data_IF_860051201074
#
_entry.id   IF_860051201074
#
_cell.length_a   1.000
_cell.length_b   1.000
_cell.length_c   1.000
_cell.angle_alpha   90.00
_cell.angle_beta   90.00
_cell.angle_gamma   90.00
#
_symmetry.space_group_name_H-M   'P 1'
#
loop_
_entity.id
_entity.type
_entity.pdbx_description
1 polymer ?
#
# COMPACT_ATOMS: atom_id res chain seq x y z
N UNK A 1 36.26 29.85 14.59
CA UNK A 1 34.89 30.63 13.91
C UNK A 1 34.25 30.61 12.88
N UNK A 2 35.26 30.72 11.82
CA UNK A 2 35.17 30.24 10.37
C UNK A 2 34.36 28.33 10.26
N UNK A 3 34.60 27.63 11.50
CA UNK A 3 34.39 26.57 11.00
C UNK A 3 33.19 26.65 11.60
N UNK A 4 32.58 27.25 12.67
CA UNK A 4 31.66 26.73 13.83
C UNK A 4 30.35 27.79 12.12
N UNK A 5 30.92 28.50 11.46
CA UNK A 5 29.78 29.53 10.67
C UNK A 5 29.36 28.28 9.70
N UNK A 6 30.91 27.41 8.63
CA UNK A 6 30.54 26.73 7.92
C UNK A 6 29.82 24.75 8.36
N UNK A 7 29.70 24.69 9.60
CA UNK A 7 28.91 23.64 10.05
C UNK A 7 27.76 23.89 10.20
N UNK A 8 27.57 25.14 10.32
CA UNK A 8 26.17 25.75 10.84
C UNK A 8 25.35 25.78 9.52
N UNK A 9 26.33 26.36 8.53
CA UNK A 9 25.42 26.17 6.44
C UNK A 9 25.19 24.85 6.14
N UNK A 10 26.19 23.83 6.44
CA UNK A 10 26.25 23.00 5.62
C UNK A 10 25.27 22.15 6.70
N UNK A 11 24.87 22.29 7.78
CA UNK A 11 23.77 21.16 8.66
C UNK A 11 22.39 22.15 8.47
N UNK A 12 22.15 23.37 8.18
CA UNK A 12 20.83 23.96 7.56
C UNK A 12 20.52 23.59 6.59
N UNK A 13 21.67 23.71 5.51
CA UNK A 13 21.61 23.10 3.80
C UNK A 13 20.89 21.66 3.82
N UNK A 14 21.53 21.32 4.93
CA UNK A 14 21.48 19.29 4.86
C UNK A 14 20.17 19.43 5.21
N UNK A 15 19.76 20.09 6.41
CA UNK A 15 18.18 20.19 7.06
C UNK A 15 17.19 20.12 5.78
N UNK A 16 17.68 21.34 4.79
CA UNK A 16 16.15 21.59 3.95
C UNK A 16 16.55 20.86 3.33
N UNK A 17 17.32 20.23 2.64
CA UNK A 17 17.36 19.21 1.41
C UNK A 17 16.83 18.02 1.79
N UNK A 18 17.00 17.55 3.25
CA UNK A 18 16.37 16.58 3.65
C UNK A 18 14.28 17.13 3.82
N UNK A 19 13.83 18.04 4.56
CA UNK A 19 12.98 18.36 4.14
C UNK A 19 12.35 18.11 3.38
N UNK A 20 12.88 18.77 2.28
CA UNK A 20 12.34 18.66 0.39
C UNK A 20 12.04 17.77 -0.09
N UNK A 21 13.13 16.63 0.07
CA UNK A 21 13.42 15.20 0.19
C UNK A 21 11.83 14.23 0.22
N UNK A 22 11.67 15.14 2.03
CA UNK A 22 10.47 14.42 2.45
C UNK A 22 8.92 14.74 1.93
N UNK A 23 8.84 15.92 1.75
CA UNK A 23 8.06 16.45 1.20
C UNK A 23 7.76 16.08 -0.23
N UNK A 24 8.34 15.27 -1.23
CA UNK A 24 8.31 15.00 -2.38
C UNK A 24 7.91 13.26 -2.22
N UNK A 25 8.63 12.42 -1.42
CA UNK A 25 8.44 11.36 -1.10
C UNK A 25 7.27 11.45 -0.41
N UNK A 26 6.62 11.90 0.69
CA UNK A 26 5.07 12.02 1.11
C UNK A 26 3.95 12.17 -0.15
N UNK A 27 4.61 13.10 -0.58
CA UNK A 27 3.36 13.63 -1.77
C UNK A 27 3.13 12.63 -3.02
N UNK A 28 4.31 11.82 -3.63
CA UNK A 28 4.55 10.32 -4.11
C UNK A 28 3.98 9.54 -3.73
N UNK A 29 4.03 9.28 -2.59
CA UNK A 29 2.95 8.03 -1.63
C UNK A 29 1.95 8.31 -1.87
N UNK A 30 1.75 9.67 -1.29
CA UNK A 30 -0.03 9.97 -1.39
C UNK A 30 -0.84 9.67 -3.03
N UNK A 31 0.28 10.29 -3.89
CA UNK A 31 -0.16 9.73 -4.87
C UNK A 31 -0.68 8.82 -5.72
N UNK A 32 0.35 7.96 -5.00
CA UNK A 32 0.29 6.41 -5.22
C UNK A 32 -0.72 5.76 -4.71
N UNK A 33 -1.04 5.82 -3.76
CA UNK A 33 -2.05 5.73 -2.84
C UNK A 33 -3.28 5.90 -3.00
N UNK A 34 -3.56 7.06 -3.70
CA UNK A 34 -5.12 7.48 -4.51
C UNK A 34 -5.22 7.33 -5.34
N UNK A 35 -3.90 7.03 -6.13
CA UNK A 35 -3.92 6.00 -7.81
C UNK A 35 -4.53 4.42 -7.30
N UNK A 36 -4.35 3.87 -6.32
CA UNK A 36 -4.62 2.51 -5.92
C UNK A 36 -5.68 2.91 -5.50
N UNK A 37 -6.50 3.59 -4.74
CA UNK A 37 -7.68 3.77 -4.44
C UNK A 37 -8.88 4.09 -5.52
N UNK A 38 -8.61 4.74 -6.44
CA UNK A 38 -8.91 4.53 -7.97
C UNK A 38 -9.11 3.36 -8.56
N UNK A 39 -7.58 2.61 -8.61
CA UNK A 39 -8.25 1.40 -9.45
C UNK A 39 -8.76 0.27 -8.36
N UNK A 40 -8.76 0.24 -7.41
CA UNK A 40 -9.61 -0.85 -6.40
C UNK A 40 -11.01 -0.94 -6.64
N UNK A 41 -11.56 0.46 -6.88
CA UNK A 41 -13.23 1.11 -7.09
C UNK A 41 -13.38 0.54 -7.86
N UNK A 42 -12.92 0.88 -8.90
CA UNK A 42 -12.78 0.45 -10.18
C UNK A 42 -12.65 -1.48 -10.30
N UNK A 43 -11.83 -1.37 -10.03
CA UNK A 43 -12.04 -3.44 -10.24
C UNK A 43 -12.80 -3.76 -9.33
N UNK A 44 -13.75 -3.03 -8.10
CA UNK A 44 -14.78 -3.65 -7.15
C UNK A 44 -15.84 -3.78 -8.27
N UNK A 45 -15.96 -2.82 -8.51
CA UNK A 45 -17.25 -2.65 -9.73
C UNK A 45 -16.91 -3.26 -10.84
N UNK A 46 -16.02 -3.99 -11.36
CA UNK A 46 -15.95 -4.76 -12.32
C UNK A 46 -16.43 -6.62 -11.81
N UNK A 47 -15.16 -6.52 -10.97
CA UNK A 47 -15.20 -7.95 -10.18
C UNK A 47 -17.10 -8.31 -9.42
N UNK A 48 -17.50 -6.72 -9.40
CA UNK A 48 -18.85 -7.69 -8.58
C UNK A 48 -19.56 -7.89 -9.30
N UNK A 49 -19.48 -7.36 -10.92
CA UNK A 49 -20.74 -7.35 -11.75
C UNK A 49 -20.74 -8.90 -12.02
N UNK A 50 -19.36 -9.55 -11.92
CA UNK A 50 -18.46 -10.59 -12.85
C UNK A 50 -18.96 -11.82 -11.30
N UNK A 51 -19.76 -11.86 -10.93
CA UNK A 51 -19.95 -12.61 -9.47
C UNK A 51 -20.55 -14.12 -10.16
N UNK A 52 -21.60 -13.85 -11.06
CA UNK A 52 -21.98 -15.12 -11.49
C UNK A 52 -21.22 -15.97 -12.67
N UNK A 53 -19.55 -15.37 -13.05
CA UNK A 53 -18.77 -16.37 -13.43
C UNK A 53 -18.05 -16.67 -12.53
N UNK A 54 -18.03 -15.57 -11.48
CA UNK A 54 -16.79 -16.61 -10.01
C UNK A 54 -17.94 -17.87 -9.52
N UNK A 55 -19.34 -17.87 -9.38
CA UNK A 55 -20.25 -19.42 -8.99
C UNK A 55 -20.45 -20.13 -9.95
N UNK A 56 -20.21 -19.70 -10.94
CA UNK A 56 -20.44 -21.10 -11.88
C UNK A 56 -19.26 -21.49 -12.61
N UNK A 57 -18.03 -20.54 -12.86
CA UNK A 57 -17.15 -21.09 -14.06
C UNK A 57 -15.69 -20.27 -13.17
N UNK A 58 -15.57 -21.14 -12.31
CA UNK A 58 -14.11 -20.44 -11.05
C UNK A 58 -12.72 -20.01 -12.21
N UNK A 59 -12.80 -21.08 -13.24
CA UNK A 59 -11.49 -20.74 -14.32
C UNK A 59 -11.70 -19.87 -15.21
N UNK A 60 -12.54 -19.31 -15.45
CA UNK A 60 -13.11 -18.41 -16.59
C UNK A 60 -13.07 -16.68 -15.94
N UNK A 61 -13.12 -17.79 -14.51
CA UNK A 61 -13.17 -15.80 -13.80
C UNK A 61 -11.87 -15.55 -13.03
N UNK A 62 -11.05 -16.87 -12.75
CA UNK A 62 -9.32 -16.50 -12.82
C UNK A 62 -8.91 -16.24 -13.70
N UNK A 63 -9.29 -16.03 -15.21
CA UNK A 63 -8.34 -16.10 -16.23
C UNK A 63 -9.16 -14.25 -16.44
N UNK A 64 -9.95 -13.69 -15.82
CA UNK A 64 -10.28 -12.41 -16.02
C UNK A 64 -10.17 -11.87 -15.14
N UNK A 65 -9.75 -12.29 -13.96
CA UNK A 65 -9.13 -11.65 -12.84
C UNK A 65 -7.40 -11.30 -12.81
N UNK A 66 -7.10 -12.13 -13.40
CA UNK A 66 -5.32 -12.13 -13.72
C UNK A 66 -5.60 -11.09 -15.31
N UNK A 67 -6.13 -10.88 -15.79
CA UNK A 67 -6.65 -9.67 -16.60
C UNK A 67 -6.80 -8.52 -15.99
N UNK A 68 -7.86 -8.35 -15.44
CA UNK A 68 -7.61 -6.96 -14.71
C UNK A 68 -6.45 -6.45 -13.84
N UNK A 69 -5.70 -7.41 -13.12
CA UNK A 69 -4.47 -7.49 -12.73
C UNK A 69 -3.42 -6.38 -13.26
N UNK A 70 -3.30 -7.23 -14.64
CA UNK A 70 -2.36 -6.93 -15.56
C UNK A 70 -2.08 -5.21 -16.03
N UNK A 71 -3.98 -5.41 -16.29
CA UNK A 71 -4.58 -4.13 -16.90
C UNK A 71 -4.10 -2.83 -16.31
N UNK A 72 -4.07 -2.84 -14.62
CA UNK A 72 -3.98 -2.24 -13.97
C UNK A 72 -2.16 -2.09 -13.55
N UNK A 73 -1.57 -3.27 -13.52
CA UNK A 73 -0.01 -3.10 -13.52
C UNK A 73 0.36 -3.42 -11.85
N UNK A 74 -1.15 -4.18 -11.09
CA UNK A 74 -0.71 -4.49 -9.61
C UNK A 74 0.45 -5.87 -10.08
N UNK A 75 1.05 -5.28 -8.71
CA UNK A 75 2.27 -6.68 -8.02
C UNK A 75 1.13 -7.67 -7.40
N UNK A 76 0.28 -7.51 -6.80
CA UNK A 76 -0.95 -8.89 -7.11
C UNK A 76 -2.01 -8.75 -6.65
N UNK A 77 -2.99 -9.73 -6.61
CA UNK A 77 -4.44 -9.09 -6.31
C UNK A 77 -4.47 -10.47 -5.76
N UNK A 78 -5.89 -10.30 -4.86
CA UNK A 78 -6.35 -11.33 -3.71
C UNK A 78 -7.60 -11.52 -3.71
N UNK A 79 -8.63 -11.92 -3.82
CA UNK A 79 -9.79 -12.73 -3.23
C UNK A 79 -9.80 -13.38 -2.25
N UNK A 80 -10.16 -12.93 -1.03
CA UNK A 80 -10.11 -13.73 0.33
C UNK A 80 -11.50 -13.69 1.27
N UNK A 81 -12.04 -14.05 1.85
CA UNK A 81 -13.13 -14.53 2.47
C UNK A 81 -12.83 -13.68 3.93
N UNK A 82 -14.27 -13.89 4.76
CA UNK A 82 -14.01 -12.97 5.76
C UNK A 82 -12.82 -13.99 7.11
N UNK A 83 -12.55 -15.52 7.04
CA UNK A 83 -11.75 -16.22 7.83
C UNK A 83 -10.22 -16.19 7.34
N UNK A 84 -10.26 -15.30 6.33
CA UNK A 84 -8.66 -14.63 5.73
C UNK A 84 -8.25 -16.04 4.31
N UNK A 85 -8.60 -16.88 4.49
CA UNK A 85 -8.94 -18.05 3.14
C UNK A 85 -8.48 -17.25 2.07
N UNK A 86 -7.50 -17.69 1.37
CA UNK A 86 -7.77 -17.17 -0.02
C UNK A 86 -8.27 -17.89 -0.75
N UNK A 87 -9.60 -17.33 -1.83
CA UNK A 87 -10.49 -17.88 -2.72
C UNK A 87 -9.61 -17.78 -4.11
N UNK A 88 -9.30 -16.85 -4.41
CA UNK A 88 -8.32 -16.73 -6.01
C UNK A 88 -7.27 -15.71 -5.50
N UNK A 89 -6.06 -15.68 -6.35
CA UNK A 89 -5.11 -15.02 -6.38
C UNK A 89 -4.52 -15.26 -7.72
N UNK A 90 -3.68 -14.17 -8.16
CA UNK A 90 -2.70 -13.80 -9.48
C UNK A 90 -1.55 -13.73 -9.11
N UNK A 91 -1.07 -14.50 -7.75
CA UNK A 91 0.53 -13.60 -7.71
C UNK A 91 1.38 -15.13 -8.46
N UNK A 92 2.54 -14.90 -9.23
CA UNK A 92 3.05 -15.92 -10.09
C UNK A 92 4.26 -15.80 -9.10
N UNK A 93 4.80 -17.06 -9.24
CA UNK A 93 6.20 -17.54 -8.31
C UNK A 93 6.88 -15.99 -8.01
N UNK A 94 7.13 -15.01 -9.00
CA UNK A 94 7.92 -14.37 -8.85
C UNK A 94 7.83 -13.41 -7.86
N UNK A 95 6.64 -13.10 -7.66
CA UNK A 95 5.99 -12.01 -6.77
C UNK A 95 5.69 -13.02 -5.86
N UNK A 96 5.50 -14.16 -5.13
CA UNK A 96 5.14 -14.24 -3.70
C UNK A 96 5.40 -13.29 -2.57
N UNK A 97 4.52 -12.88 -2.77
CA UNK A 97 4.30 -11.34 -1.65
C UNK A 97 3.69 -11.92 -0.45
N UNK A 98 4.16 -12.24 0.63
CA UNK A 98 3.79 -13.53 2.04
C UNK A 98 2.72 -12.33 1.85
N UNK A 99 1.39 -13.44 1.53
CA UNK A 99 -0.02 -12.83 2.45
C UNK A 99 0.05 -12.46 3.96
N UNK A 100 -0.98 -11.29 3.79
CA UNK A 100 -1.03 -11.21 5.51
C UNK A 100 -2.40 -10.77 5.50
N UNK A 101 -3.02 -11.87 6.60
CA UNK A 101 -4.51 -11.71 6.83
C UNK A 101 -4.61 -9.99 7.20
N UNK A 102 -6.02 -9.17 6.76
CA UNK A 102 -6.37 -8.34 6.94
C UNK A 102 -6.81 -8.48 8.34
N UNK A 103 -6.77 -7.32 9.19
CA UNK A 103 -6.86 -6.80 10.55
C UNK A 103 -8.64 -7.37 10.58
N UNK A 104 -9.13 -7.88 11.70
CA UNK A 104 -11.03 -7.44 11.96
C UNK A 104 -11.23 -6.00 11.89
N UNK A 105 -10.67 -5.13 12.54
CA UNK A 105 -10.65 -3.58 12.07
C UNK A 105 -10.77 -3.07 10.74
N UNK A 106 -10.14 -3.92 9.81
CA UNK A 106 -10.25 -3.53 8.44
C UNK A 106 -11.63 -4.29 7.85
N UNK A 107 -11.79 -5.72 8.19
CA UNK A 107 -13.45 -6.11 8.10
C UNK A 107 -14.13 -5.52 8.28
N UNK A 108 -14.24 -4.72 9.27
CA UNK A 108 -15.22 -4.48 9.86
C UNK A 108 -15.62 -3.20 9.29
N UNK A 109 -14.52 -2.21 8.64
CA UNK A 109 -14.51 -0.70 7.85
C UNK A 109 -15.07 -1.05 6.09
N UNK A 110 -14.69 -2.26 5.50
CA UNK A 110 -15.19 -2.48 4.84
C UNK A 110 -16.24 -3.03 4.55
N UNK A 111 -16.87 -3.64 5.10
CA UNK A 111 -18.29 -4.04 5.40
C UNK A 111 -19.15 -2.87 5.44
N UNK A 112 -18.52 -1.94 5.65
CA UNK A 112 -19.25 -0.46 5.92
C UNK A 112 -19.39 0.52 4.61
N UNK A 113 -18.75 -0.24 3.50
CA UNK A 113 -18.16 0.31 2.75
C UNK A 113 -17.02 1.07 1.98
N UNK A 114 -16.32 1.11 3.57
CA UNK A 114 -14.67 2.02 2.73
C UNK A 114 -13.85 1.05 1.97
N UNK A 115 -13.15 2.08 1.42
CA UNK A 115 -11.92 1.41 0.98
C UNK A 115 -10.46 1.79 2.36
N UNK A 116 -9.97 1.07 2.01
CA UNK A 116 -8.67 0.46 3.37
C UNK A 116 -7.61 0.88 2.46
N UNK A 117 -6.77 1.88 2.84
CA UNK A 117 -5.65 1.36 2.31
C UNK A 117 -4.15 1.73 3.18
N UNK A 118 -3.41 0.06 3.14
CA UNK A 118 -2.24 -0.07 4.00
C UNK A 118 -1.32 0.91 3.39
N UNK A 119 -0.75 1.56 4.20
CA UNK A 119 0.97 2.01 4.01
C UNK A 119 2.06 1.23 3.96
N UNK A 120 3.31 1.06 3.07
CA UNK A 120 3.83 0.03 3.41
C UNK A 120 4.85 -0.18 4.85
N UNK A 121 4.48 -0.90 5.38
CA UNK A 121 5.79 -1.35 6.54
C UNK A 121 6.88 -2.00 5.81
N UNK A 122 6.93 -3.49 6.00
CA UNK A 122 8.49 -3.72 5.91
C UNK A 122 8.50 -4.04 3.95
N UNK A 123 7.31 -4.43 3.79
CA UNK A 123 7.69 -4.76 2.13
C UNK A 123 7.46 -3.33 1.68
N UNK A 124 7.74 -2.87 -0.07
CA UNK A 124 7.86 -1.70 -0.80
C UNK A 124 6.95 -1.75 -1.64
N UNK A 125 5.19 -2.27 -0.54
CA UNK A 125 4.39 -2.26 -1.88
C UNK A 125 3.56 -1.47 -0.40
N UNK A 126 2.44 -0.93 -1.46
CA UNK A 126 1.24 -0.43 -0.89
C UNK A 126 0.23 -0.93 -1.84
N UNK A 127 -1.19 -1.30 0.01
CA UNK A 127 -1.88 -2.21 -0.62
C UNK A 127 -3.99 -1.82 -0.37
N UNK A 128 -4.24 -2.03 -0.91
CA UNK A 128 -5.98 -1.28 -0.66
C UNK A 128 -6.69 -2.40 -0.76
N UNK A 129 -8.05 -2.69 0.27
CA UNK A 129 -8.97 -3.53 0.63
C UNK A 129 -10.11 -3.15 0.61
N UNK A 130 -11.15 -3.82 -0.15
CA UNK A 130 -12.78 -3.36 -0.23
C UNK A 130 -13.68 -4.79 0.04
N UNK A 131 -14.75 -4.05 0.16
CA UNK A 131 -15.76 -5.53 0.41
C UNK A 131 -16.36 -5.55 -1.72
N UNK A 132 -16.82 -7.03 -1.46
CA UNK A 132 -17.00 -7.35 -2.74
C UNK A 132 -18.54 -7.58 -2.47
N UNK A 133 -19.64 -6.70 -2.80
CA UNK A 133 -21.13 -6.62 -2.00
C UNK A 133 -21.63 -8.14 -2.51
N UNK A 134 -21.78 -8.33 -3.39
CA UNK A 134 -22.57 -9.18 -4.28
C UNK A 134 -21.83 -10.93 -4.02
N UNK A 135 -21.12 -10.70 -3.88
CA UNK A 135 -19.76 -12.24 -3.44
C UNK A 135 -20.63 -12.64 -1.89
N UNK A 136 -20.89 -13.75 -1.56
CA UNK A 136 -21.49 -14.17 -0.54
C UNK A 136 -20.58 -14.09 0.65
N UNK A 137 -19.09 -14.01 0.59
CA UNK A 137 -18.33 -14.30 1.42
C UNK A 137 -16.74 -13.70 0.76
N UNK A 138 -16.84 -12.74 -0.02
CA UNK A 138 -15.60 -12.20 -0.70
C UNK A 138 -15.26 -10.74 -0.56
N UNK A 139 -13.86 -10.65 -0.11
CA UNK A 139 -12.74 -9.20 -0.16
C UNK A 139 -12.03 -9.08 -0.99
N UNK A 140 -11.24 -8.29 -1.54
CA UNK A 140 -10.70 -7.33 -2.63
C UNK A 140 -9.51 -7.28 -2.26
N UNK A 141 -8.18 -7.54 -1.79
CA UNK A 141 -7.43 -6.95 -1.58
C UNK A 141 -6.14 -7.30 -2.97
N UNK A 142 -5.93 -6.13 -3.20
CA UNK A 142 -4.96 -5.76 -4.40
C UNK A 142 -3.48 -5.29 -3.94
N UNK A 143 -2.38 -5.49 -4.31
CA UNK A 143 -0.73 -4.71 -3.83
C UNK A 143 -0.35 -4.21 -5.04
N UNK A 144 0.24 -3.33 -5.15
CA UNK A 144 1.29 -2.26 -5.67
C UNK A 144 2.33 -1.97 -5.06
N UNK A 145 3.49 -2.24 -6.22
CA UNK A 145 4.79 -1.89 -5.55
C UNK A 145 5.10 -0.62 -5.78
N UNK A 146 5.66 0.11 -4.82
CA UNK A 146 6.47 1.54 -4.60
C UNK A 146 7.71 1.88 -4.75
N UNK A 147 8.55 2.53 -5.42
CA UNK A 147 10.23 2.87 -5.23
C UNK A 147 10.45 2.41 -3.91
N UNK A 148 11.08 2.00 -4.43
CA UNK A 148 12.36 1.26 -3.01
C UNK A 148 12.77 3.01 -2.94
N UNK A 149 13.12 3.68 -3.45
CA UNK A 149 13.90 4.40 -2.85
C UNK A 149 13.24 5.26 -2.04
N UNK A 150 11.88 5.62 -2.32
CA UNK A 150 10.86 6.96 -1.72
C UNK A 150 11.05 6.15 -0.42
N UNK A 151 11.06 4.68 -0.18
CA UNK A 151 10.57 3.62 0.86
C UNK A 151 11.75 4.22 2.02
N UNK A 152 13.17 4.12 1.45
CA UNK A 152 13.94 4.01 2.22
C UNK A 152 14.65 5.56 2.93
N UNK A 153 14.05 6.48 1.76
CA UNK A 153 14.09 8.07 1.83
C UNK A 153 13.51 8.33 3.30
N UNK A 154 11.77 7.64 3.45
CA UNK A 154 11.16 8.07 4.74
C UNK A 154 11.18 7.29 5.92
N UNK A 155 11.86 6.19 5.57
CA UNK A 155 12.06 5.50 6.81
C UNK A 155 13.74 6.08 7.54
N UNK A 156 14.38 6.86 6.70
CA UNK A 156 15.63 7.45 6.80
C UNK A 156 15.20 8.73 7.70
N UNK A 157 14.40 9.63 7.02
CA UNK A 157 13.89 10.70 7.94
C UNK A 157 13.06 10.47 9.27
N UNK A 158 12.55 9.49 9.62
CA UNK A 158 11.94 8.91 10.77
C UNK A 158 12.84 8.71 11.84
N UNK A 159 14.20 8.00 11.07
CA UNK A 159 14.95 7.64 12.03
C UNK A 159 15.64 8.83 12.84
N UNK A 160 16.47 9.54 11.96
CA UNK A 160 16.20 11.13 11.91
C UNK A 160 16.20 12.21 12.79
N UNK A 161 14.57 11.48 12.68
CA UNK A 161 13.82 12.55 13.51
C UNK A 161 14.03 11.81 15.05
N UNK A 162 13.55 10.84 15.12
CA UNK A 162 13.68 10.36 16.45
C UNK A 162 14.73 10.68 17.13
N UNK A 163 16.11 10.57 16.53
CA UNK A 163 17.26 10.71 17.50
C UNK A 163 17.41 12.33 17.63
N UNK A 164 17.38 12.94 16.62
CA UNK A 164 16.89 14.32 16.76
C UNK A 164 16.33 14.82 18.40
N UNK A 165 14.53 14.03 18.33
CA UNK A 165 13.94 14.39 19.17
C UNK A 165 14.62 13.71 20.90
N UNK A 166 15.28 11.92 20.50
CA UNK A 166 16.06 11.74 21.82
C UNK A 166 17.03 12.60 22.45
N UNK A 167 17.58 13.24 21.45
CA UNK A 167 18.89 14.37 21.65
C UNK A 167 17.90 15.92 22.61
N UNK A 168 17.06 16.40 22.32
CA UNK A 168 16.11 17.13 22.84
C UNK A 168 15.82 16.85 24.12
N UNK A 169 15.53 15.17 24.52
CA UNK A 169 14.79 15.31 25.26
C UNK A 169 15.97 15.69 26.56
N UNK A 170 17.04 14.59 26.00
CA UNK A 170 18.66 14.26 26.98
C UNK A 170 19.01 15.65 27.13
N UNK A 171 18.57 17.49 26.97
CA UNK A 171 18.98 18.30 26.93
C UNK A 171 18.75 19.00 28.50
N UNK A 172 17.15 18.45 28.87
CA UNK A 172 16.60 18.63 30.18
C UNK A 172 16.74 17.30 31.14
#
# INVERSE_FOLDING_TARGET
>A
TLDRGLDKWFSDRTKSMLEKSNIVAKSYLREHSNNLRSEIGAMQLDLNNSVNIFENNINAFGDYFLKQAKLRKLSGAYIVNRDGNILINTTTPEYELGYTKPSQLSYDRADQGDIIIFKPNDSNMVSAFVLLPDFIDGYLLIYKAVDPIVIKHLKQLELTRNEYSNLEERRF
#
